data_IF_940608140686
#
_entry.id   IF_940608140686
#
_cell.length_a   1.000
_cell.length_b   1.000
_cell.length_c   1.000
_cell.angle_alpha   90.00
_cell.angle_beta   90.00
_cell.angle_gamma   90.00
#
_symmetry.space_group_name_H-M   'P 1'
#
loop_
_entity.id
_entity.type
_entity.pdbx_description
1 polymer ?
#
# COMPACT_ATOMS: atom_id res chain seq x y z
N UNK A 1 0.60 9.23 5.01
CA UNK A 1 0.53 7.17 4.97
C UNK A 1 1.33 7.21 3.31
N UNK A 2 2.18 5.67 3.60
CA UNK A 2 2.21 5.37 2.13
C UNK A 2 1.20 4.19 1.45
N UNK A 3 1.17 4.51 0.80
CA UNK A 3 0.44 4.12 -0.57
C UNK A 3 0.95 3.21 -1.67
N UNK A 4 1.10 1.95 -1.82
CA UNK A 4 1.92 1.36 -2.81
C UNK A 4 0.71 1.06 -4.14
N UNK A 5 1.10 1.39 -5.09
CA UNK A 5 0.06 1.35 -6.32
C UNK A 5 0.85 0.61 -7.52
N UNK A 6 0.70 -0.38 -8.11
CA UNK A 6 1.17 -1.43 -9.58
C UNK A 6 0.68 -0.52 -10.53
N UNK A 7 1.65 -0.22 -11.44
CA UNK A 7 1.09 0.45 -12.76
C UNK A 7 1.98 0.04 -14.11
N UNK A 8 1.44 0.26 -15.08
CA UNK A 8 1.88 -0.27 -16.68
C UNK A 8 2.72 0.70 -16.93
N UNK A 9 3.95 1.05 -17.51
CA UNK A 9 4.79 1.76 -18.30
C UNK A 9 4.41 1.74 -19.62
N UNK A 10 3.40 1.97 -20.27
CA UNK A 10 3.80 2.35 -21.70
C UNK A 10 3.42 3.56 -22.67
N UNK A 11 4.14 3.45 -23.73
CA UNK A 11 3.88 5.13 -24.39
C UNK A 11 4.43 6.18 -23.34
N UNK A 12 5.75 6.26 -22.88
CA UNK A 12 5.86 7.31 -22.35
C UNK A 12 5.35 7.65 -21.23
N UNK A 13 4.32 6.97 -20.70
CA UNK A 13 3.38 7.06 -19.51
C UNK A 13 3.42 5.82 -18.38
N UNK A 14 2.62 5.89 -17.13
CA UNK A 14 2.37 4.95 -16.58
C UNK A 14 0.85 5.16 -16.00
N UNK A 15 0.25 4.18 -16.22
CA UNK A 15 -1.11 3.51 -16.18
C UNK A 15 -1.36 2.88 -15.08
N UNK A 16 -2.08 3.35 -14.24
CA UNK A 16 -2.48 2.70 -12.90
C UNK A 16 -3.17 1.97 -13.52
N UNK A 17 -2.87 0.71 -12.25
CA UNK A 17 -3.82 -0.60 -12.26
C UNK A 17 -5.17 -0.38 -11.45
N UNK A 18 -4.99 0.48 -10.45
CA UNK A 18 -5.62 0.99 -9.56
C UNK A 18 -5.55 2.51 -9.21
N UNK A 19 -6.65 3.55 -9.20
CA UNK A 19 -6.51 4.60 -8.52
C UNK A 19 -6.67 5.17 -7.14
N UNK A 20 -5.44 5.41 -6.34
CA UNK A 20 -5.09 5.39 -5.05
C UNK A 20 -6.31 6.29 -4.38
N UNK A 21 -7.29 6.12 -3.45
CA UNK A 21 -7.94 6.76 -3.20
C UNK A 21 -7.53 7.74 -1.76
N UNK A 22 -7.85 8.64 -1.24
CA UNK A 22 -7.53 9.53 -0.11
C UNK A 22 -6.00 10.44 0.09
N UNK A 23 -5.32 10.22 -1.31
CA UNK A 23 -4.26 11.03 -1.74
C UNK A 23 -4.27 12.17 -1.74
N UNK A 24 -3.46 13.28 -0.86
CA UNK A 24 -3.53 14.54 -1.18
C UNK A 24 -2.45 15.04 -2.23
N UNK A 25 -3.52 16.33 -3.30
CA UNK A 25 -2.95 16.37 -4.40
C UNK A 25 -1.73 17.12 -4.66
N UNK A 26 -0.35 16.96 -3.60
CA UNK A 26 0.95 17.55 -3.60
C UNK A 26 1.75 15.95 -2.99
N UNK A 27 1.34 15.03 -3.23
CA UNK A 27 1.99 13.64 -2.59
C UNK A 27 2.95 13.46 -3.43
N UNK A 28 4.45 13.87 -2.82
CA UNK A 28 5.53 13.12 -3.54
C UNK A 28 5.46 11.49 -4.06
N UNK A 29 5.83 11.59 -5.15
CA UNK A 29 5.85 9.80 -5.80
C UNK A 29 7.23 9.70 -6.36
N UNK A 30 7.34 7.64 -5.72
CA UNK A 30 8.56 7.67 -5.82
C UNK A 30 8.17 6.35 -7.25
N UNK A 31 8.70 6.11 -8.22
CA UNK A 31 9.04 5.52 -9.33
C UNK A 31 10.14 4.88 -9.63
N UNK A 32 9.90 3.44 -9.78
CA UNK A 32 11.08 2.57 -10.03
C UNK A 32 10.32 1.56 -11.38
N UNK A 33 11.31 1.84 -12.29
CA UNK A 33 11.33 1.16 -13.38
C UNK A 33 11.87 -0.94 -13.34
N UNK A 34 10.55 -1.61 -13.41
CA UNK A 34 11.03 -2.55 -13.38
C UNK A 34 11.42 -3.57 -14.68
N UNK A 35 12.97 -4.68 -14.62
CA UNK A 35 12.51 -5.20 -15.80
C UNK A 35 12.26 -6.48 -15.58
N UNK A 36 10.96 -7.43 -16.46
CA UNK A 36 10.39 -8.23 -15.83
C UNK A 36 11.56 -9.67 -16.26
N UNK A 37 12.47 -9.33 -17.44
CA UNK A 37 13.62 -10.12 -17.70
C UNK A 37 14.40 -10.44 -16.36
N UNK A 38 14.58 -9.17 -15.59
CA UNK A 38 15.84 -10.00 -14.54
C UNK A 38 14.93 -9.44 -13.50
N UNK A 39 14.39 -9.35 -13.37
CA UNK A 39 13.19 -9.20 -11.86
C UNK A 39 12.13 -10.56 -11.76
N UNK A 40 12.34 -11.35 -10.42
CA UNK A 40 11.00 -12.20 -10.37
C UNK A 40 9.51 -11.97 -10.16
N UNK A 41 8.44 -11.60 -10.67
CA UNK A 41 7.19 -10.91 -10.47
C UNK A 41 7.08 -11.75 -8.63
N UNK A 42 7.19 -12.75 -8.13
CA UNK A 42 7.09 -13.18 -6.66
C UNK A 42 8.00 -12.29 -5.55
N UNK A 43 9.07 -11.22 -6.19
CA UNK A 43 9.51 -10.22 -5.45
C UNK A 43 9.33 -9.40 -5.47
N UNK A 44 8.27 -8.44 -6.49
CA UNK A 44 7.58 -7.43 -6.48
C UNK A 44 6.74 -7.18 -5.54
N UNK A 45 5.89 -8.61 -5.71
CA UNK A 45 4.69 -8.83 -4.65
C UNK A 45 5.40 -8.37 -2.96
N UNK A 46 6.21 -9.26 -2.71
CA UNK A 46 6.65 -9.26 -1.73
C UNK A 46 7.25 -7.69 -1.15
N UNK A 47 8.02 -7.12 -1.86
CA UNK A 47 8.30 -6.00 -1.54
C UNK A 47 7.42 -4.85 -1.54
N UNK A 48 6.36 -4.94 -2.44
CA UNK A 48 4.79 -4.14 -2.22
C UNK A 48 4.54 -4.36 -0.83
N UNK A 49 3.95 -6.04 -0.11
CA UNK A 49 3.51 -6.06 1.09
C UNK A 49 4.57 -5.47 2.42
N UNK A 50 5.73 -5.82 2.17
CA UNK A 50 6.41 -5.16 3.10
C UNK A 50 6.36 -3.71 2.97
N UNK A 51 6.27 -2.74 2.17
CA UNK A 51 5.98 -1.46 2.19
C UNK A 51 4.96 -1.36 3.20
N UNK A 52 3.67 -1.99 2.43
CA UNK A 52 2.23 -2.01 3.06
C UNK A 52 2.49 -2.08 4.48
N UNK A 53 3.15 -3.10 4.89
CA UNK A 53 3.57 -3.53 7.00
C UNK A 53 3.95 -2.19 7.45
N UNK A 54 5.25 -1.71 6.52
CA UNK A 54 5.79 -0.48 6.97
C UNK A 54 4.59 0.50 7.65
N UNK A 55 3.89 0.67 6.14
CA UNK A 55 2.87 1.92 6.62
C UNK A 55 1.84 1.81 7.31
N UNK A 56 1.17 0.04 7.48
CA UNK A 56 0.55 0.09 8.48
C UNK A 56 0.94 0.20 9.64
N UNK A 57 2.14 -0.05 10.36
CA UNK A 57 2.62 0.38 11.61
C UNK A 57 3.01 1.77 12.01
N UNK A 58 3.43 2.17 10.98
CA UNK A 58 3.63 3.75 11.58
C UNK A 58 2.18 4.35 11.22
N UNK A 59 1.05 4.07 10.43
CA UNK A 59 0.02 4.25 11.63
C UNK A 59 -0.52 4.26 12.67
N UNK A 60 -0.29 2.96 12.96
CA UNK A 60 -0.96 2.84 14.45
C UNK A 60 0.18 3.85 15.58
N UNK A 61 1.53 4.06 15.33
CA UNK A 61 2.14 5.04 15.91
C UNK A 61 1.38 6.32 16.11
N UNK A 62 0.92 6.92 14.72
CA UNK A 62 0.23 8.42 14.51
C UNK A 62 -1.09 7.65 15.32
N UNK A 63 -1.76 6.99 15.00
CA UNK A 63 -3.19 6.35 16.26
C UNK A 63 -2.83 6.87 17.87
N UNK A 64 -1.58 5.54 17.85
CA UNK A 64 -1.62 5.81 19.43
C UNK A 64 -1.24 7.40 19.61
N UNK A 65 0.11 8.03 19.40
CA UNK A 65 0.48 9.37 19.45
C UNK A 65 -0.55 10.61 19.42
N UNK A 66 -1.74 10.26 19.03
CA UNK A 66 -2.52 11.47 18.80
C UNK A 66 -3.86 10.50 19.87
N UNK A 67 -3.95 9.99 20.66
CA UNK A 67 -4.85 9.22 21.69
C UNK A 67 -6.17 8.43 20.84
N UNK A 68 -5.71 8.66 19.99
CA UNK A 68 -6.73 7.82 18.75
C UNK A 68 -6.71 6.67 19.71
N UNK A 69 -7.61 5.59 19.98
CA UNK A 69 -7.93 4.63 20.43
C UNK A 69 -8.79 3.96 19.13
N UNK A 70 -9.13 2.67 18.65
CA UNK A 70 -10.12 1.95 18.09
C UNK A 70 -10.48 0.39 18.61
N UNK A 71 -11.58 0.10 18.22
CA UNK A 71 -12.09 -0.98 19.08
C UNK A 71 -11.15 -2.42 18.57
N UNK A 72 -10.88 -3.51 18.69
CA UNK A 72 -10.24 -3.92 18.62
C UNK A 72 -10.85 -5.03 17.29
N UNK A 73 -12.20 -4.93 17.28
CA UNK A 73 -13.47 -5.61 16.57
C UNK A 73 -13.69 -4.59 15.35
N UNK A 74 -13.07 -3.52 15.08
CA UNK A 74 -13.49 -2.78 14.16
C UNK A 74 -11.96 -3.03 13.29
N UNK A 75 -10.80 -3.02 14.20
CA UNK A 75 -9.45 -3.46 13.34
C UNK A 75 -9.70 -5.04 12.90
N UNK A 76 -10.05 -5.48 13.76
CA UNK A 76 -10.24 -7.13 12.79
C UNK A 76 -10.95 -7.52 11.59
N UNK A 77 -12.26 -6.53 11.52
CA UNK A 77 -12.83 -6.46 10.45
C UNK A 77 -12.26 -5.92 9.18
N UNK A 78 -11.60 -4.49 9.79
CA UNK A 78 -10.87 -3.90 8.17
C UNK A 78 -9.86 -5.15 7.80
N UNK A 79 -9.06 -6.05 8.69
CA UNK A 79 -8.14 -6.58 8.07
C UNK A 79 -8.87 -7.96 7.71
N UNK A 80 -9.93 -8.50 7.60
CA UNK A 80 -10.60 -9.24 7.10
C UNK A 80 -10.94 -8.92 5.56
N UNK A 81 -11.58 -7.48 5.56
CA UNK A 81 -11.99 -7.40 4.60
C UNK A 81 -10.55 -6.90 3.40
N UNK A 82 -9.94 -6.52 4.25
CA UNK A 82 -8.53 -5.71 2.97
C UNK A 82 -7.58 -7.31 2.89
N UNK A 83 -8.16 -8.37 3.57
CA UNK A 83 -7.20 -9.43 2.84
C UNK A 83 -8.00 -10.84 2.90
N UNK A 84 -9.29 -10.26 2.54
CA UNK A 84 -10.36 -11.68 2.38
C UNK A 84 -9.76 -12.52 3.63
N UNK A 85 -9.62 -12.48 4.72
CA UNK A 85 -9.26 -13.56 4.88
C UNK A 85 -11.22 -14.06 6.05
N UNK A 86 -11.13 -15.21 5.90
CA UNK A 86 -12.35 -15.84 6.19
C UNK A 86 -12.31 -15.73 7.63
N UNK A 87 -13.64 -15.34 8.42
CA UNK A 87 -14.02 -15.23 9.85
C UNK A 87 -14.20 -16.71 10.34
#
# INVERSE_FOLDING_TARGET
MLKTVEGIYQDGKIELTELPENINNSTQVLITFLDPRKINPSKIRQLIEHLETIAGIQQGFDELNSGESRPLTDFIQEMQQKYDISS
#
